data_IF_951920177040
#
_entry.id   IF_951920177040
#
_cell.length_a   1.000
_cell.length_b   1.000
_cell.length_c   1.000
_cell.angle_alpha   90.00
_cell.angle_beta   90.00
_cell.angle_gamma   90.00
#
_symmetry.space_group_name_H-M   'P 1'
#
loop_
_entity.id
_entity.type
_entity.pdbx_description
1 polymer ?
#
# COMPACT_ATOMS: atom_id res chain seq x y z
N UNK A 1 -10.40 -31.46 -24.71
CA UNK A 1 -9.30 -30.97 -23.60
C UNK A 1 -9.07 -31.94 -22.34
N UNK A 2 -9.08 -33.39 -22.44
CA UNK A 2 -9.76 -34.23 -21.54
C UNK A 2 -8.18 -35.40 -21.51
N UNK A 3 -7.00 -35.23 -22.32
CA UNK A 3 -5.94 -35.80 -22.93
C UNK A 3 -4.65 -35.71 -22.11
N UNK A 4 -4.33 -34.99 -21.43
CA UNK A 4 -3.49 -34.70 -20.19
C UNK A 4 -3.57 -35.29 -18.49
N UNK A 5 -3.43 -36.35 -18.61
CA UNK A 5 -3.27 -36.84 -17.18
C UNK A 5 -2.65 -35.88 -15.79
N UNK A 6 -2.53 -34.91 -16.00
CA UNK A 6 -2.28 -33.66 -14.57
C UNK A 6 -3.75 -33.73 -14.18
N UNK A 7 -3.76 -34.17 -12.68
CA UNK A 7 -4.86 -33.43 -11.45
C UNK A 7 -4.99 -32.23 -11.52
N UNK A 8 -5.85 -31.53 -11.89
CA UNK A 8 -5.90 -29.78 -11.58
C UNK A 8 -5.96 -29.50 -10.14
N UNK A 9 -5.26 -29.58 -9.70
CA UNK A 9 -5.64 -29.21 -8.09
C UNK A 9 -5.88 -27.47 -8.13
N UNK A 10 -6.44 -27.01 -7.05
CA UNK A 10 -7.57 -26.08 -7.14
C UNK A 10 -6.72 -25.19 -5.91
N UNK A 11 -5.28 -25.85 -5.56
CA UNK A 11 -4.52 -25.48 -4.06
C UNK A 11 -4.08 -24.03 -4.64
N UNK A 12 -3.85 -23.03 -4.00
CA UNK A 12 -3.52 -22.03 -4.40
C UNK A 12 -2.21 -22.00 -4.08
N UNK A 13 -1.25 -22.74 -3.57
CA UNK A 13 0.31 -23.01 -3.52
C UNK A 13 0.76 -24.14 -2.89
N UNK A 14 2.13 -24.44 -2.81
CA UNK A 14 2.54 -25.79 -2.19
C UNK A 14 1.97 -25.53 -0.63
N UNK A 15 2.42 -24.27 0.00
CA UNK A 15 1.42 -24.38 1.42
C UNK A 15 0.30 -24.08 1.59
N UNK A 16 -0.85 -23.69 0.91
CA UNK A 16 -1.87 -23.33 0.94
C UNK A 16 -2.72 -24.13 0.17
N UNK A 17 -3.94 -25.95 0.64
CA UNK A 17 -4.48 -26.49 0.00
C UNK A 17 -5.96 -26.05 -0.44
N UNK A 18 -6.33 -24.86 -0.88
CA UNK A 18 -7.49 -24.02 -0.29
C UNK A 18 -7.21 -23.38 -1.49
N UNK A 19 -7.98 -23.19 -2.32
CA UNK A 19 -8.57 -21.83 -3.19
C UNK A 19 -8.70 -20.23 -2.38
N UNK A 20 -8.38 -19.34 -3.43
CA UNK A 20 -8.39 -17.97 -2.42
C UNK A 20 -9.85 -17.51 -2.34
N UNK A 21 -10.79 -18.22 -3.01
CA UNK A 21 -12.34 -18.14 -2.64
C UNK A 21 -12.72 -18.91 -0.88
N UNK A 22 -11.95 -20.58 -0.84
CA UNK A 22 -12.49 -20.82 0.58
C UNK A 22 -11.56 -20.30 1.34
N UNK A 23 -9.98 -19.74 1.37
CA UNK A 23 -9.37 -19.19 2.04
C UNK A 23 -9.87 -18.00 2.89
N UNK A 24 -10.63 -16.78 1.56
CA UNK A 24 -11.47 -16.08 2.43
C UNK A 24 -12.37 -16.81 3.67
N UNK A 25 -13.16 -17.64 2.84
CA UNK A 25 -14.17 -17.71 4.10
C UNK A 25 -13.79 -18.58 5.10
N UNK A 26 -12.31 -19.20 5.33
CA UNK A 26 -12.24 -19.82 6.58
C UNK A 26 -11.67 -18.11 7.11
N UNK A 27 -11.00 -17.34 6.66
CA UNK A 27 -10.50 -16.11 7.39
C UNK A 27 -11.49 -15.56 7.93
N UNK A 28 -12.75 -15.57 7.29
CA UNK A 28 -13.95 -14.59 7.54
C UNK A 28 -14.33 -15.14 8.62
N UNK A 29 -14.88 -16.62 8.61
CA UNK A 29 -15.55 -17.31 9.76
C UNK A 29 -14.43 -17.48 10.94
N UNK A 30 -14.01 -17.86 10.72
CA UNK A 30 -12.06 -17.83 12.02
C UNK A 30 -11.92 -17.12 12.84
N UNK A 31 -12.13 -15.54 11.93
CA UNK A 31 -11.21 -14.44 12.34
C UNK A 31 -10.57 -14.34 12.62
N UNK A 32 -9.57 -14.81 11.58
CA UNK A 32 -8.10 -15.01 11.56
C UNK A 32 -7.59 -13.85 11.30
N UNK A 33 -6.40 -12.95 12.69
CA UNK A 33 -6.07 -11.49 11.88
C UNK A 33 -4.68 -11.40 11.61
N UNK A 34 -3.74 -12.44 11.88
CA UNK A 34 -2.42 -12.23 11.73
C UNK A 34 -2.24 -13.59 10.69
N UNK A 35 -1.40 -12.83 9.76
CA UNK A 35 -0.71 -14.43 9.23
C UNK A 35 0.09 -15.48 9.37
N UNK A 36 0.20 -15.39 10.58
CA UNK A 36 0.86 -16.43 11.41
C UNK A 36 -0.38 -17.46 12.21
N UNK A 37 -1.50 -16.63 12.34
CA UNK A 37 -2.70 -17.23 12.56
C UNK A 37 -3.15 -18.05 11.20
N UNK A 38 -3.03 -17.20 10.56
CA UNK A 38 -3.79 -17.84 8.92
C UNK A 38 -3.17 -19.59 8.27
N UNK A 39 -1.09 -18.91 8.70
CA UNK A 39 -0.57 -20.27 8.58
C UNK A 39 -1.04 -21.63 9.33
N UNK A 40 -0.99 -21.24 10.50
CA UNK A 40 -1.39 -22.89 11.88
C UNK A 40 -2.96 -22.92 11.53
N UNK A 41 -3.83 -22.45 11.14
CA UNK A 41 -5.24 -22.86 10.64
C UNK A 41 -5.29 -23.72 9.39
N UNK A 42 -4.82 -23.05 8.81
CA UNK A 42 -4.72 -23.86 7.19
C UNK A 42 -3.58 -24.20 6.23
N UNK A 43 -2.42 -23.62 7.06
CA UNK A 43 -1.46 -24.08 6.31
C UNK A 43 -0.60 -25.54 6.37
N UNK A 44 -0.11 -26.20 5.02
CA UNK A 44 0.49 -27.51 5.04
C UNK A 44 1.75 -27.74 6.46
N UNK A 45 2.34 -26.35 6.25
CA UNK A 45 3.69 -26.21 7.11
C UNK A 45 2.78 -24.59 8.45
N UNK A 46 3.00 -25.23 9.23
CA UNK A 46 2.80 -24.27 10.27
C UNK A 46 2.93 -22.93 10.19
N UNK A 47 4.46 -22.97 10.57
CA UNK A 47 5.66 -22.07 10.67
C UNK A 47 6.48 -22.02 8.96
N UNK A 48 5.34 -21.71 8.18
CA UNK A 48 6.40 -21.37 7.06
C UNK A 48 5.93 -19.65 7.02
N UNK A 49 7.11 -18.89 6.49
CA UNK A 49 6.97 -17.72 5.70
C UNK A 49 6.19 -17.41 5.19
N UNK A 50 5.58 -18.17 3.97
CA UNK A 50 4.98 -18.60 2.91
C UNK A 50 5.83 -17.95 1.36
N UNK A 51 5.14 -17.67 0.66
CA UNK A 51 5.73 -17.85 -0.91
C UNK A 51 5.32 -16.52 -1.75
N UNK A 52 5.57 -16.12 -2.59
CA UNK A 52 5.26 -15.21 -3.35
C UNK A 52 3.85 -15.14 -3.69
N UNK A 53 3.49 -16.05 -4.20
CA UNK A 53 2.25 -16.63 -4.13
C UNK A 53 1.18 -16.42 -2.64
N UNK A 54 1.12 -17.19 -2.04
CA UNK A 54 0.49 -16.95 -0.58
C UNK A 54 0.29 -16.04 0.08
N UNK A 55 1.70 -15.42 0.41
CA UNK A 55 2.10 -14.08 0.91
C UNK A 55 1.20 -12.79 0.85
N UNK A 56 1.21 -12.55 -0.34
CA UNK A 56 0.61 -11.30 -1.00
C UNK A 56 -1.34 -11.61 -1.12
N UNK A 57 -1.83 -13.10 -1.08
CA UNK A 57 -3.04 -13.52 -1.29
C UNK A 57 -3.68 -13.26 0.48
N UNK A 58 -2.83 -13.79 1.44
CA UNK A 58 -3.40 -13.81 2.93
C UNK A 58 -3.65 -12.04 2.82
N UNK A 59 -2.26 -11.59 2.54
CA UNK A 59 -2.50 -10.12 2.81
C UNK A 59 -3.53 -9.13 2.57
N UNK A 60 -3.55 -9.42 1.10
CA UNK A 60 -5.22 -9.36 0.45
C UNK A 60 -6.20 -9.51 1.11
N UNK A 61 -6.55 -10.91 1.98
CA UNK A 61 -7.83 -11.03 2.36
C UNK A 61 -7.85 -10.73 3.88
N UNK A 62 -6.76 -10.54 4.51
CA UNK A 62 -7.01 -9.52 5.50
C UNK A 62 -7.19 -7.94 5.67
N UNK A 63 -6.68 -7.45 4.59
CA UNK A 63 -6.31 -5.98 4.59
C UNK A 63 -8.28 -6.13 4.13
N UNK A 64 -9.07 -6.98 3.12
CA UNK A 64 -9.90 -6.90 2.84
C UNK A 64 -11.22 -7.06 4.05
N UNK A 65 -11.11 -8.24 4.68
CA UNK A 65 -12.04 -8.24 5.94
C UNK A 65 -11.65 -7.09 7.56
N UNK A 66 -10.54 -6.91 7.44
CA UNK A 66 -10.26 -5.82 8.89
C UNK A 66 -9.68 -4.77 8.43
N UNK A 67 -9.26 -4.30 7.35
CA UNK A 67 -8.53 -2.82 7.36
C UNK A 67 -7.97 -1.89 8.29
N UNK A 68 -7.02 -2.69 9.17
CA UNK A 68 -6.33 -2.02 10.12
C UNK A 68 -5.46 -1.52 9.41
N UNK A 69 -4.36 -0.63 9.84
CA UNK A 69 -3.64 -0.06 9.36
C UNK A 69 -2.51 -0.42 8.87
N UNK A 70 -1.89 -0.18 8.04
CA UNK A 70 -0.76 -0.56 6.75
C UNK A 70 0.50 -0.85 7.95
N UNK A 71 0.81 0.26 8.97
CA UNK A 71 1.66 0.11 9.53
C UNK A 71 1.86 -0.34 10.85
N UNK A 72 1.26 -1.09 11.29
CA UNK A 72 0.58 -2.09 12.39
C UNK A 72 1.78 -3.06 12.72
N UNK A 73 2.07 -3.86 13.63
CA UNK A 73 3.04 -4.73 13.47
C UNK A 73 2.93 -5.81 12.76
N UNK A 74 1.24 -6.44 12.84
CA UNK A 74 1.13 -7.18 12.54
C UNK A 74 0.79 -7.94 11.18
N UNK A 75 0.85 -6.29 10.70
CA UNK A 75 0.67 -6.66 9.01
C UNK A 75 1.73 -5.43 8.28
N UNK A 76 2.82 -4.97 8.80
CA UNK A 76 3.72 -4.11 8.32
C UNK A 76 4.61 -5.32 7.41
N UNK A 77 5.14 -6.56 8.18
CA UNK A 77 5.61 -7.62 7.29
C UNK A 77 5.50 -8.23 6.37
N UNK A 78 3.64 -8.55 5.78
CA UNK A 78 2.95 -8.44 4.81
C UNK A 78 3.19 -7.45 3.22
N UNK A 79 3.89 -6.24 4.44
CA UNK A 79 3.88 -4.87 3.17
C UNK A 79 5.01 -4.97 2.09
N UNK A 80 4.87 -4.92 1.06
CA UNK A 80 5.60 -4.96 -0.01
C UNK A 80 6.39 -3.64 -0.11
N UNK A 81 7.22 -3.06 -0.39
CA UNK A 81 8.37 -1.67 -0.40
C UNK A 81 7.68 -0.41 -0.48
N UNK A 82 7.10 -0.26 -0.93
CA UNK A 82 6.45 0.93 -1.28
C UNK A 82 5.10 0.85 -0.34
N UNK A 83 4.35 0.25 0.70
CA UNK A 83 3.88 0.38 1.68
C UNK A 83 4.55 0.45 2.47
N UNK A 84 5.32 -0.18 2.77
CA UNK A 84 6.23 -0.05 4.05
C UNK A 84 7.00 1.29 4.37
N UNK A 85 7.35 2.31 3.21
CA UNK A 85 7.93 3.35 3.55
C UNK A 85 7.31 4.36 3.28
N UNK A 86 5.50 4.18 2.69
CA UNK A 86 4.53 4.87 2.20
C UNK A 86 5.28 5.68 0.96
N UNK A 87 6.51 5.17 0.51
CA UNK A 87 6.81 5.66 -0.08
C UNK A 87 7.60 4.98 -1.56
N UNK A 88 7.52 5.72 -2.54
CA UNK A 88 7.94 4.86 -3.88
C UNK A 88 9.34 4.89 -4.64
N UNK A 89 9.21 3.51 -4.37
CA UNK A 89 11.37 3.05 -5.04
C UNK A 89 11.44 3.04 -6.34
N UNK A 90 12.04 4.16 -7.15
CA UNK A 90 12.81 4.41 -8.44
C UNK A 90 13.83 3.82 -8.65
N UNK A 91 13.87 3.50 -10.01
CA UNK A 91 14.97 2.85 -10.28
C UNK A 91 16.22 2.62 -10.25
N UNK A 92 16.65 4.46 -10.27
CA UNK A 92 18.10 4.86 -9.04
C UNK A 92 18.41 4.49 -7.90
N UNK A 93 17.14 3.64 -7.23
CA UNK A 93 16.97 3.51 -5.85
C UNK A 93 16.51 4.71 -4.78
N UNK A 94 16.10 5.88 -4.93
CA UNK A 94 15.87 7.03 -4.36
C UNK A 94 14.39 6.80 -4.42
N UNK A 95 13.44 7.17 -3.56
CA UNK A 95 11.95 7.90 -3.22
C UNK A 95 11.57 8.94 -3.75
N UNK A 96 10.09 8.38 -4.02
CA UNK A 96 9.44 9.58 -4.47
C UNK A 96 8.30 9.58 -3.44
N UNK A 97 7.63 10.53 -2.64
CA UNK A 97 6.68 11.03 -1.25
C UNK A 97 5.57 12.28 -1.79
N UNK A 98 4.67 11.38 -2.06
CA UNK A 98 3.31 11.76 -2.41
C UNK A 98 2.02 11.88 -1.15
N UNK A 99 2.15 13.60 -0.82
CA UNK A 99 1.18 13.51 0.04
C UNK A 99 0.13 13.46 -0.62
N UNK A 100 -1.50 13.05 -0.19
CA UNK A 100 -3.04 13.12 -0.31
C UNK A 100 -3.35 14.36 -0.41
N UNK A 101 -3.61 14.98 -1.78
CA UNK A 101 -5.38 15.83 -2.09
C UNK A 101 -5.70 15.68 -2.71
N UNK A 102 -7.10 14.98 -2.05
CA UNK A 102 -8.74 14.93 -2.72
C UNK A 102 -8.93 16.24 -3.21
N UNK A 103 -9.43 15.59 -4.38
CA UNK A 103 -9.52 16.78 -6.12
C UNK A 103 -8.42 17.62 -6.01
N UNK A 104 -7.05 17.60 -5.50
CA UNK A 104 -6.58 18.66 -5.74
C UNK A 104 -6.71 19.76 -5.07
N UNK A 105 -7.72 19.70 -4.02
CA UNK A 105 -8.05 20.63 -2.69
C UNK A 105 -6.62 20.79 -1.70
N UNK A 106 -6.07 21.94 -2.08
CA UNK A 106 -4.91 21.98 -0.99
C UNK A 106 -4.61 23.79 -0.85
N UNK A 107 -4.90 23.62 0.84
CA UNK A 107 -4.30 24.92 1.62
C UNK A 107 -3.41 25.51 1.15
N UNK A 108 -2.83 27.08 0.93
CA UNK A 108 -1.59 27.86 0.73
C UNK A 108 -0.22 27.47 2.14
N UNK A 109 -1.02 27.14 2.81
CA UNK A 109 -0.15 26.36 4.09
C UNK A 109 0.38 25.17 3.96
N UNK A 110 -0.40 24.33 3.56
CA UNK A 110 0.38 22.94 2.77
C UNK A 110 0.91 22.88 1.80
N UNK A 111 0.87 23.77 0.47
CA UNK A 111 1.43 24.12 -0.26
C UNK A 111 2.63 24.49 -0.22
N UNK A 112 3.09 25.23 1.08
CA UNK A 112 4.04 26.18 1.31
C UNK A 112 5.16 25.27 1.80
N UNK A 113 4.11 24.41 2.62
CA UNK A 113 4.90 23.09 3.22
C UNK A 113 5.69 22.24 2.80
N UNK A 114 4.78 21.61 1.53
CA UNK A 114 5.22 20.94 0.53
C UNK A 114 6.73 21.73 -0.26
N UNK A 115 6.23 23.06 -0.70
CA UNK A 115 7.86 23.37 -0.77
C UNK A 115 8.87 23.82 -0.36
N UNK A 116 8.99 23.89 1.00
CA UNK A 116 9.59 23.59 2.19
C UNK A 116 10.65 22.45 2.50
N UNK A 117 9.75 21.16 2.04
CA UNK A 117 10.13 20.23 2.65
C UNK A 117 10.90 19.67 0.84
N UNK A 118 10.46 20.07 -0.03
CA UNK A 118 10.98 19.61 -1.30
C UNK A 118 12.30 20.96 -1.41
N UNK A 119 12.50 22.04 -0.69
CA UNK A 119 13.69 22.49 -0.96
C UNK A 119 14.62 21.86 -0.02
N UNK A 120 14.56 22.11 1.04
CA UNK A 120 15.07 21.22 2.07
C UNK A 120 16.13 20.15 1.94
N UNK A 121 15.31 19.21 1.47
CA UNK A 121 15.59 18.05 1.03
C UNK A 121 16.32 17.81 -0.67
N UNK A 122 16.64 19.18 -1.31
CA UNK A 122 16.70 18.57 -2.99
C UNK A 122 16.09 17.66 -3.81
N UNK A 123 14.28 17.99 -2.74
CA UNK A 123 13.60 17.06 -4.11
C UNK A 123 13.24 17.74 -5.02
N UNK A 124 12.95 17.21 -6.42
CA UNK A 124 12.32 17.58 -7.84
C UNK A 124 10.83 17.40 -7.34
N UNK A 125 10.11 18.18 -7.71
CA UNK A 125 8.96 18.51 -7.87
C UNK A 125 8.14 18.36 -8.97
N UNK A 126 7.15 17.75 -9.41
CA UNK A 126 5.88 17.38 -10.24
C UNK A 126 4.90 17.24 -10.06
N UNK A 127 3.63 18.30 -10.38
CA UNK A 127 2.82 17.68 -10.54
C UNK A 127 2.49 16.63 -11.42
N UNK A 128 1.37 16.15 -11.11
CA UNK A 128 0.72 14.40 -11.79
C UNK A 128 0.46 14.50 -12.05
N UNK A 129 -0.84 13.73 -13.31
CA UNK A 129 -2.27 13.58 -13.76
C UNK A 129 -3.39 13.28 -12.62
N UNK A 130 -2.91 13.02 -11.34
CA UNK A 130 -3.80 12.74 -10.06
C UNK A 130 -4.07 13.93 -9.40
N UNK A 131 -4.02 15.34 -10.09
CA UNK A 131 -4.08 16.48 -9.35
C UNK A 131 -3.15 16.65 -7.82
N UNK A 132 -2.19 16.06 -7.95
CA UNK A 132 -0.81 16.28 -6.56
C UNK A 132 0.17 16.38 -6.92
N UNK A 133 0.89 16.86 -5.96
CA UNK A 133 2.10 16.89 -6.32
C UNK A 133 2.90 15.96 -5.49
N UNK A 134 4.18 15.35 -6.52
CA UNK A 134 4.96 14.33 -6.27
C UNK A 134 6.78 14.68 -6.01
N UNK A 135 7.06 14.65 -5.21
CA UNK A 135 8.61 14.57 -4.67
C UNK A 135 9.43 13.98 -5.11
N UNK A 136 10.53 13.97 -6.00
CA UNK A 136 11.52 12.76 -6.30
C UNK A 136 12.41 12.61 -6.03
N UNK A 137 13.64 12.04 -5.76
CA UNK A 137 15.07 11.85 -4.84
C UNK A 137 15.69 11.79 -3.74
N UNK A 138 14.16 11.54 -3.01
CA UNK A 138 14.14 10.98 -1.54
C UNK A 138 15.02 10.05 -1.49
N UNK A 139 16.12 10.23 -0.38
CA UNK A 139 17.11 8.77 0.06
C UNK A 139 16.19 8.11 1.48
N UNK A 140 16.51 7.13 1.47
CA UNK A 140 15.67 5.89 2.44
C UNK A 140 15.54 6.80 3.57
N UNK A 141 16.83 7.16 4.19
CA UNK A 141 17.36 7.86 5.65
C UNK A 141 16.37 9.14 5.74
N UNK A 142 15.44 10.11 4.72
CA UNK A 142 15.59 11.55 5.46
C UNK A 142 13.95 11.01 4.99
N UNK A 143 13.63 9.81 4.85
CA UNK A 143 12.27 9.72 4.75
C UNK A 143 11.41 10.21 6.00
N UNK A 144 11.82 9.65 6.83
CA UNK A 144 11.04 9.74 7.93
C UNK A 144 10.88 11.32 8.46
N UNK A 145 12.05 11.93 8.14
CA UNK A 145 12.05 13.09 8.43
C UNK A 145 11.04 13.85 7.56
N UNK A 146 10.84 13.45 6.35
CA UNK A 146 9.83 14.75 5.47
C UNK A 146 8.47 13.64 5.30
N UNK A 147 8.23 12.58 5.61
CA UNK A 147 6.62 12.75 6.59
C UNK A 147 6.21 12.87 7.60
N UNK A 148 7.72 13.04 8.91
CA UNK A 148 7.02 13.68 10.33
C UNK A 148 6.70 15.34 9.93
N UNK A 149 7.48 16.26 9.23
CA UNK A 149 7.15 17.67 8.87
C UNK A 149 5.79 17.37 7.91
N UNK A 150 5.78 16.43 6.83
CA UNK A 150 4.06 16.45 6.38
C UNK A 150 3.11 16.29 7.23
N UNK A 151 3.13 15.03 8.09
CA UNK A 151 2.38 14.91 8.90
C UNK A 151 1.93 16.05 10.10
N UNK A 152 2.41 17.03 10.56
CA UNK A 152 2.99 18.08 11.15
C UNK A 152 1.95 19.00 10.62
N UNK A 153 1.87 19.15 9.18
CA UNK A 153 0.83 19.84 8.62
C UNK A 153 0.27 19.60 8.34
N UNK A 154 -0.52 18.26 8.75
CA UNK A 154 -1.82 17.69 8.35
C UNK A 154 -1.59 17.45 7.27
N UNK A 155 -1.18 16.40 6.65
CA UNK A 155 -0.84 15.69 5.70
C UNK A 155 -0.74 14.53 5.87
N UNK A 156 -1.38 13.39 4.92
CA UNK A 156 -1.30 11.87 5.28
C UNK A 156 -0.77 11.63 4.01
N UNK A 157 -0.30 10.28 3.95
CA UNK A 157 0.53 9.55 2.27
C UNK A 157 -1.15 9.52 1.66
N UNK A 158 -0.11 9.67 0.09
CA UNK A 158 -1.14 9.58 -1.12
C UNK A 158 -1.43 7.89 -1.43
N UNK A 159 -0.67 7.44 -1.02
CA UNK A 159 -0.13 5.53 -1.43
C UNK A 159 -0.08 5.78 -2.58
N UNK A 160 0.45 6.09 -3.40
CA UNK A 160 0.37 6.48 -4.92
C UNK A 160 0.90 5.01 -5.86
N UNK A 161 1.49 4.18 -5.03
CA UNK A 161 1.81 2.83 -5.36
C UNK A 161 1.17 1.48 -4.36
N UNK A 162 0.67 2.00 -3.58
CA UNK A 162 0.10 1.15 -2.68
C UNK A 162 -1.03 0.29 -2.84
N UNK A 163 -1.41 -0.84 -2.52
CA UNK A 163 -2.41 -1.54 -3.10
C UNK A 163 -3.87 -1.09 -2.12
N UNK A 164 -4.53 0.55 -2.02
CA UNK A 164 -4.77 0.89 -1.82
C UNK A 164 -5.78 1.82 -2.14
N UNK A 165 -7.03 2.84 -2.08
CA UNK A 165 -7.43 3.82 -2.56
C UNK A 165 -6.73 4.89 -2.83
N UNK A 166 -6.24 5.39 -4.00
CA UNK A 166 -5.00 6.23 -3.95
C UNK A 166 -5.49 7.63 -4.20
N UNK A 167 -6.24 8.38 -5.17
CA UNK A 167 -6.70 9.34 -5.33
C UNK A 167 -7.86 9.49 -5.91
N UNK A 168 -8.61 10.24 -5.57
CA UNK A 168 -9.91 10.65 -5.74
C UNK A 168 -9.55 12.05 -6.79
N UNK A 169 -9.95 12.20 -8.18
CA UNK A 169 -9.65 13.44 -8.91
C UNK A 169 -11.22 13.73 -8.58
N UNK A 170 -11.14 15.38 -9.27
CA UNK A 170 -12.05 16.36 -9.52
C UNK A 170 -12.00 17.00 -10.43
N UNK A 171 -12.93 17.44 -11.14
CA UNK A 171 -12.71 18.19 -12.50
C UNK A 171 -12.22 20.15 -11.56
N UNK A 172 -11.50 20.45 -12.24
CA UNK A 172 -10.59 21.63 -11.71
C UNK A 172 -10.96 22.73 -11.64
N UNK A 173 -12.04 22.60 -12.40
CA UNK A 173 -13.28 24.09 -12.31
C UNK A 173 -14.25 24.11 -11.43
N UNK A 174 -14.56 24.75 -10.92
CA UNK A 174 -15.48 24.65 -10.15
C UNK A 174 -16.56 25.35 -10.83
N UNK A 175 -17.46 24.32 -10.57
CA UNK A 175 -19.32 25.11 -11.35
C UNK A 175 -19.07 26.28 -10.17
N UNK A 176 -18.61 27.44 -10.42
CA UNK A 176 -19.25 28.33 -9.58
C UNK A 176 -20.42 29.52 -10.09
N UNK A 177 -21.16 28.91 -9.74
CA UNK A 177 -22.86 29.82 -9.52
C UNK A 177 -22.04 30.99 -9.04
N UNK A 178 -21.07 31.90 -10.35
CA UNK A 178 -21.55 33.41 -9.78
C UNK A 178 -22.97 34.09 -10.23
#
# INVERSE_FOLDING_TARGET
MLDMGQEVSNNLCIHIPYARADLYNIIAIKRLRTFGDVMKAVGKIPDSLGCELCKPAIASILSSLFNDHVMDKEYHELQDTNDRFLANIQRNGTFSVVPRVPGGEITADKLIVIGQVAKKFGLYCKITGAQRIDMFGARKQDLLDIWTELVNAGMESGHAYAKSLRTIKVCPVPRLVV
#
